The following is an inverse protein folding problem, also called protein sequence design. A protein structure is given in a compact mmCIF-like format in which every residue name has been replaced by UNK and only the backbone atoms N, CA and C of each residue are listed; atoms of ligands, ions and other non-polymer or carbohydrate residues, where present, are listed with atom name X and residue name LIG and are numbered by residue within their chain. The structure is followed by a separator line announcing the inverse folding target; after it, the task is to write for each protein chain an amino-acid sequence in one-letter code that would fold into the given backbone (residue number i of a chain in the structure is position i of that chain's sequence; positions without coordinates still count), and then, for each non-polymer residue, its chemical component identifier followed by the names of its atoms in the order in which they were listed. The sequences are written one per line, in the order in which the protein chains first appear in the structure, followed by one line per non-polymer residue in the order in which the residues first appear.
data_IF_953447695930
#
_entry.id   IF_953447695930
#
_cell.length_a   1.000
_cell.length_b   1.000
_cell.length_c   1.000
_cell.angle_alpha   90.00
_cell.angle_beta   90.00
_cell.angle_gamma   90.00
#
_symmetry.space_group_name_H-M   'P 1'
#
loop_
_entity.id
_entity.type
_entity.pdbx_description
1 polymer ?
#
# COMPACT_ATOMS: atom_id res chain seq x y z
N UNK A 1 5.86 -4.58 9.60
CA UNK A 1 5.28 -3.66 8.18
C UNK A 1 3.84 -4.44 8.02
N UNK A 2 3.44 -5.12 7.59
CA UNK A 2 2.11 -5.69 7.16
C UNK A 2 1.84 -7.40 7.35
N UNK A 3 0.65 -7.15 8.08
CA UNK A 3 -0.24 -8.96 8.10
C UNK A 3 -1.61 -8.94 7.79
N UNK A 4 -1.84 -9.52 7.50
CA UNK A 4 -3.48 -9.97 7.05
C UNK A 4 -4.25 -10.53 7.68
N UNK A 5 -5.74 -10.98 7.98
CA UNK A 5 -5.93 -11.78 8.58
C UNK A 5 -7.68 -12.27 7.87
N UNK A 6 -7.89 -12.38 6.74
CA UNK A 6 -9.20 -12.41 6.29
C UNK A 6 -9.52 -10.74 5.38
N UNK A 7 -10.21 -10.27 4.93
CA UNK A 7 -10.48 -9.01 4.41
C UNK A 7 -9.96 -7.20 5.13
N UNK A 8 -8.97 -8.08 6.27
CA UNK A 8 -8.85 -6.84 7.54
C UNK A 8 -6.52 -7.36 7.03
N UNK A 9 -6.27 -5.72 7.13
CA UNK A 9 -4.91 -5.62 7.25
C UNK A 9 -3.92 -5.00 8.26
N UNK A 10 -2.97 -4.96 9.14
CA UNK A 10 -2.35 -4.57 9.63
C UNK A 10 -1.23 -4.05 9.75
N UNK A 11 -1.06 -2.68 9.78
CA UNK A 11 0.56 -1.99 9.32
C UNK A 11 0.87 -1.86 10.80
N UNK A 12 2.29 -2.40 11.23
CA UNK A 12 2.96 -1.73 12.03
C UNK A 12 4.35 -1.22 12.14
N UNK A 13 4.88 -0.28 12.75
CA UNK A 13 6.22 -0.01 12.46
C UNK A 13 6.26 1.13 13.42
N UNK A 14 7.83 0.82 14.03
CA UNK A 14 7.98 2.17 15.36
C UNK A 14 7.03 2.28 15.87
N UNK A 15 6.16 1.56 16.36
CA UNK A 15 5.32 1.79 17.55
C UNK A 15 3.56 2.54 17.39
N UNK A 16 3.83 2.47 15.45
CA UNK A 16 2.63 2.57 15.19
C UNK A 16 2.08 1.59 14.74
N UNK A 17 0.44 1.69 14.75
CA UNK A 17 -0.19 0.65 14.74
C UNK A 17 -1.15 0.95 14.16
N UNK A 18 -2.28 0.37 12.97
CA UNK A 18 -3.33 0.78 12.11
C UNK A 18 -3.94 -0.52 11.16
N UNK A 19 -4.91 -1.06 11.02
CA UNK A 19 -5.62 -1.68 11.08
C UNK A 19 -6.47 -1.12 9.80
N UNK A 20 -6.77 -1.73 8.77
CA UNK A 20 -7.12 -0.93 7.36
C UNK A 20 -8.10 -2.20 6.27
N UNK A 21 -8.98 -1.95 6.22
CA UNK A 21 -9.08 -3.25 4.60
C UNK A 21 -8.56 -2.34 3.58
N UNK A 22 -8.23 -3.55 2.70
CA UNK A 22 -7.76 -3.57 1.00
C UNK A 22 -8.72 -2.35 0.74
N UNK A 23 -10.15 -2.49 0.24
CA UNK A 23 -10.98 -1.04 -0.50
C UNK A 23 -10.57 0.04 0.09
N UNK A 24 -9.90 0.28 1.87
CA UNK A 24 -10.16 1.66 2.29
C UNK A 24 -8.07 2.38 2.33
N UNK A 25 -7.87 1.36 1.42
CA UNK A 25 -6.15 1.93 1.48
C UNK A 25 -6.20 2.99 0.45
N UNK A 26 -6.72 3.46 -0.27
CA UNK A 26 -6.70 4.74 -1.29
C UNK A 26 -6.83 6.09 -0.48
N UNK A 27 -7.86 5.94 0.18
CA UNK A 27 -8.90 6.80 1.08
C UNK A 27 -7.78 7.41 1.99
N UNK A 28 -7.50 5.87 2.83
CA UNK A 28 -6.61 6.51 3.70
C UNK A 28 -5.20 7.13 3.57
N UNK A 29 -4.52 6.08 2.75
CA UNK A 29 -3.71 7.20 1.73
C UNK A 29 -3.60 8.45 1.52
N UNK A 30 -4.62 9.03 1.51
CA UNK A 30 -5.09 10.27 0.70
C UNK A 30 -5.33 11.31 2.16
N UNK A 31 -6.50 10.53 3.27
CA UNK A 31 -7.03 11.50 4.35
C UNK A 31 -6.14 11.30 5.02
N UNK A 32 -5.14 10.31 5.79
CA UNK A 32 -5.08 10.09 6.78
C UNK A 32 -2.97 10.16 6.34
N UNK A 33 -3.00 11.51 6.78
CA UNK A 33 -1.48 12.14 6.76
C UNK A 33 -0.61 10.98 7.53
N UNK A 34 -0.74 10.78 8.94
CA UNK A 34 -0.19 9.90 9.44
C UNK A 34 0.12 8.56 8.66
N UNK A 35 -1.04 8.13 8.24
CA UNK A 35 -1.03 6.55 7.68
C UNK A 35 0.00 6.64 6.36
N UNK A 36 -0.36 7.74 5.47
CA UNK A 36 0.49 7.86 4.20
C UNK A 36 1.93 8.31 4.96
N UNK A 37 2.21 9.03 5.64
CA UNK A 37 4.05 9.30 6.40
C UNK A 37 4.62 7.58 6.59
N UNK A 38 3.66 6.83 7.09
CA UNK A 38 4.16 5.82 7.71
C UNK A 38 4.68 5.16 6.54
N UNK A 39 3.58 4.87 5.34
CA UNK A 39 3.44 4.04 4.19
C UNK A 39 4.71 4.33 3.24
N UNK A 40 4.64 5.95 3.51
CA UNK A 40 5.95 6.27 2.59
C UNK A 40 7.30 6.00 3.15
N UNK A 41 7.44 6.00 4.25
CA UNK A 41 8.87 5.93 5.46
C UNK A 41 9.22 4.12 4.92
N UNK A 42 7.79 3.07 4.84
CA UNK A 42 7.99 2.17 4.61
C UNK A 42 8.44 1.94 3.30
N UNK A 43 7.73 2.05 2.19
CA UNK A 43 8.24 2.79 0.91
C UNK A 43 9.99 2.91 0.49
N UNK A 44 10.42 4.16 1.39
CA UNK A 44 11.74 4.56 1.17
C UNK A 44 12.51 3.68 1.90
N UNK A 45 12.37 2.60 2.97
CA UNK A 45 13.01 1.95 3.47
C UNK A 45 13.62 1.07 2.74
N UNK A 46 12.25 0.52 1.88
CA UNK A 46 11.62 -1.25 1.09
C UNK A 46 12.34 -0.64 -0.63
N UNK A 47 12.33 0.65 -1.08
CA UNK A 47 12.68 0.82 -2.15
C UNK A 47 14.02 1.75 -2.59
N UNK A 48 15.34 0.53 -1.98
CA UNK A 48 16.45 0.94 -2.99
C UNK A 48 16.15 -0.54 -4.27
N UNK A 49 15.21 -1.06 -3.96
CA UNK A 49 15.33 -2.82 -4.86
C UNK A 49 14.36 -2.88 -5.80
N UNK A 50 13.14 -1.99 -5.97
CA UNK A 50 12.02 -2.65 -7.06
C UNK A 50 11.43 -1.35 -8.05
N UNK A 51 11.27 -0.04 -7.66
CA UNK A 51 11.06 1.21 -8.32
C UNK A 51 12.17 1.47 -9.87
N UNK A 52 13.13 1.06 -9.67
CA UNK A 52 13.91 1.14 -11.02
C UNK A 52 14.05 0.30 -11.82
N UNK A 53 13.59 -0.88 -11.18
CA UNK A 53 13.01 -2.29 -12.23
C UNK A 53 11.99 -2.23 -12.66
N UNK A 54 11.58 -1.45 -13.85
CA UNK A 54 10.06 -1.71 -14.63
C UNK A 54 9.72 -3.12 -14.69
N UNK A 55 8.86 -3.35 -14.33
CA UNK A 55 8.12 -5.03 -13.99
C UNK A 55 6.95 -4.65 -13.47
N UNK A 56 5.67 -4.85 -14.90
CA UNK A 56 4.75 -4.78 -14.39
C UNK A 56 3.95 -3.38 -15.19
N UNK A 57 3.21 -3.20 -16.47
CA UNK A 57 3.16 -2.29 -16.99
C UNK A 57 1.25 -2.55 -16.34
N UNK A 58 1.08 -0.83 -15.92
CA UNK A 58 -0.34 -0.75 -15.28
C UNK A 58 -1.36 -1.19 -16.12
N UNK A 59 -0.97 -1.56 -17.24
CA UNK A 59 -2.29 -2.03 -18.57
C UNK A 59 -2.50 -3.46 -17.86
N UNK A 60 -1.93 -4.58 -16.97
CA UNK A 60 -2.15 -5.83 -16.74
C UNK A 60 -3.20 -6.25 -15.38
N UNK A 61 -3.50 -4.75 -14.18
CA UNK A 61 -3.87 -4.68 -13.65
C UNK A 61 -5.77 -4.06 -13.94
N UNK A 62 -5.52 -3.32 -15.37
CA UNK A 62 -6.84 -2.87 -15.09
C UNK A 62 -7.21 -3.91 -16.79
N UNK A 63 -7.72 -4.70 -16.75
CA UNK A 63 -9.08 -5.43 -17.53
C UNK A 63 -9.91 -4.38 -18.01
N UNK A 64 -10.01 -3.59 -19.04
CA UNK A 64 -11.15 -3.08 -19.52
C UNK A 64 -12.04 -3.72 -20.06
N UNK A 65 -12.81 -4.49 -18.64
CA UNK A 65 -14.12 -5.35 -19.36
C UNK A 65 -15.20 -3.96 -20.17
N UNK A 66 -14.62 -3.51 -21.14
CA UNK A 66 -15.82 -3.04 -21.68
C UNK A 66 -15.58 -3.17 -23.51
N UNK A 67 -16.30 -3.85 -24.23
CA UNK A 67 -16.77 -4.26 -25.02
C UNK A 67 -17.59 -5.34 -25.51
#
# INVERSE_FOLDING_TARGET
YISNSGAWFNLKKDGYEKKFQKSKFADMAREDAEFRKVILDIIDEEVIMKFDKRLGEASQYYEDNET
#
